data_IF_451705331868
#
_entry.id   IF_451705331868
#
_cell.length_a   1.000
_cell.length_b   1.000
_cell.length_c   1.000
_cell.angle_alpha   90.00
_cell.angle_beta   90.00
_cell.angle_gamma   90.00
#
_symmetry.space_group_name_H-M   'P 1'
#
loop_
_entity.id
_entity.type
_entity.pdbx_description
1 polymer ?
#
# COMPACT_ATOMS: atom_id res chain seq x y z
N UNK A 1 -7.85 -4.77 16.20
CA UNK A 1 -7.60 -4.59 15.78
C UNK A 1 -7.42 -3.33 14.82
N UNK A 2 -6.68 -2.51 15.54
CA UNK A 2 -6.31 -1.71 14.74
C UNK A 2 -5.13 -1.34 13.35
N UNK A 3 -4.08 -2.57 13.49
CA UNK A 3 -3.04 -2.93 12.92
C UNK A 3 -2.73 -4.30 12.33
N UNK A 4 -2.08 -3.76 11.10
CA UNK A 4 -1.41 -5.50 10.36
C UNK A 4 -0.07 -5.35 10.81
N UNK A 5 0.58 -6.44 11.26
CA UNK A 5 1.80 -6.31 11.12
C UNK A 5 2.42 -6.71 10.13
N UNK A 6 3.22 -7.02 9.13
CA UNK A 6 3.93 -7.84 8.05
C UNK A 6 5.44 -7.98 8.19
N UNK A 7 5.66 -6.76 8.77
CA UNK A 7 7.05 -7.10 8.84
C UNK A 7 7.96 -6.70 10.47
N UNK A 8 8.65 -7.67 11.23
CA UNK A 8 8.50 -7.28 12.73
C UNK A 8 8.87 -6.06 13.32
N UNK A 9 9.11 -5.02 12.51
CA UNK A 9 8.83 -3.29 13.18
C UNK A 9 8.02 -2.88 12.30
N UNK A 10 6.85 -2.84 11.63
CA UNK A 10 6.54 -2.41 10.38
C UNK A 10 4.96 -2.68 10.87
N UNK A 11 3.69 -1.74 11.05
CA UNK A 11 2.73 -1.89 11.32
C UNK A 11 1.73 -1.00 9.99
N UNK A 12 0.55 -1.52 9.56
CA UNK A 12 0.00 -0.62 8.36
C UNK A 12 -1.54 -0.61 9.19
N UNK A 13 -2.06 0.43 9.20
CA UNK A 13 -3.57 0.76 10.27
C UNK A 13 -4.64 -0.23 8.89
N UNK A 14 -5.61 -0.42 9.55
CA UNK A 14 -6.62 -0.96 9.19
C UNK A 14 -7.21 0.39 9.10
N UNK A 15 -7.40 1.47 9.28
CA UNK A 15 -7.92 2.52 9.05
C UNK A 15 -7.61 2.74 7.90
N UNK A 16 -8.82 3.30 6.88
CA UNK A 16 -8.40 3.06 5.17
C UNK A 16 -7.88 4.81 5.12
N UNK A 17 -8.63 5.34 5.62
CA UNK A 17 -8.16 7.22 5.35
C UNK A 17 -6.69 7.22 5.32
N UNK A 18 -6.27 6.88 6.91
CA UNK A 18 -5.40 7.05 7.59
C UNK A 18 -3.87 6.43 7.06
N UNK A 19 -3.93 4.91 6.12
CA UNK A 19 -3.06 4.68 5.84
C UNK A 19 -3.14 5.08 3.65
N UNK A 20 -4.50 5.46 3.31
CA UNK A 20 -3.82 6.00 2.03
C UNK A 20 -2.95 7.21 2.21
N UNK A 21 -3.19 8.46 3.56
CA UNK A 21 -2.89 9.73 3.25
C UNK A 21 -1.40 9.42 4.06
N UNK A 22 -0.97 8.60 4.96
CA UNK A 22 0.51 8.14 5.53
C UNK A 22 1.30 6.78 5.15
N UNK A 23 0.55 6.05 4.47
CA UNK A 23 1.68 4.33 4.47
C UNK A 23 1.95 3.99 3.12
N UNK A 24 1.22 4.83 2.08
CA UNK A 24 1.65 4.09 0.80
C UNK A 24 1.37 5.62 -0.07
N UNK A 25 2.40 5.31 -1.19
CA UNK A 25 2.58 6.18 -2.17
C UNK A 25 2.63 6.07 -3.44
N UNK A 26 1.93 6.60 -4.40
CA UNK A 26 2.46 6.06 -5.92
C UNK A 26 3.57 6.93 -6.27
N UNK A 27 4.31 6.67 -7.31
CA UNK A 27 5.41 7.20 -8.05
C UNK A 27 5.41 6.80 -9.01
N UNK A 28 5.68 8.15 -9.88
CA UNK A 28 5.50 8.01 -11.66
C UNK A 28 6.54 8.62 -12.35
N UNK A 29 7.56 8.07 -12.74
CA UNK A 29 8.67 7.75 -13.60
C UNK A 29 8.61 7.76 -15.21
N UNK A 30 10.05 8.09 -15.72
CA UNK A 30 10.02 7.29 -17.10
C UNK A 30 10.06 5.98 -17.10
N UNK A 31 10.36 5.14 -16.07
CA UNK A 31 10.44 3.65 -16.25
C UNK A 31 9.19 2.83 -15.86
N UNK A 32 7.55 3.49 -15.25
CA UNK A 32 6.40 3.74 -15.43
C UNK A 32 6.07 3.79 -13.63
N UNK A 33 5.17 3.47 -13.29
CA UNK A 33 4.64 3.54 -12.14
C UNK A 33 4.80 2.91 -10.65
N UNK A 34 4.87 2.75 -9.49
CA UNK A 34 5.30 2.01 -8.43
C UNK A 34 4.79 2.33 -7.50
N UNK A 35 3.76 1.74 -6.91
CA UNK A 35 3.06 1.44 -5.73
C UNK A 35 4.01 1.31 -4.24
N UNK A 36 4.07 2.20 -3.78
CA UNK A 36 5.24 1.60 -2.28
C UNK A 36 4.71 1.99 -1.32
N UNK A 37 5.15 1.34 -0.17
CA UNK A 37 4.96 1.73 1.18
C UNK A 37 5.69 2.52 1.83
N UNK A 38 5.35 4.16 2.63
CA UNK A 38 5.88 4.73 2.88
C UNK A 38 7.20 4.59 4.15
N UNK A 39 6.25 3.53 4.68
CA UNK A 39 6.92 2.93 6.45
C UNK A 39 8.31 2.11 6.53
N UNK A 40 7.76 1.19 5.28
CA UNK A 40 8.82 0.27 5.28
C UNK A 40 9.50 -0.03 3.83
N UNK A 41 9.23 0.82 3.38
CA UNK A 41 9.92 1.04 1.84
C UNK A 41 9.98 -0.32 0.20
N UNK A 42 8.68 -0.85 0.69
CA UNK A 42 8.28 -2.22 0.02
C UNK A 42 7.82 -1.53 -1.10
N UNK A 43 7.64 -2.20 -2.28
CA UNK A 43 7.11 -2.60 -3.08
C UNK A 43 5.91 -3.30 -3.32
N UNK A 44 4.56 -2.44 -4.01
CA UNK A 44 3.16 -3.81 -3.95
C UNK A 44 2.85 -3.88 -5.57
N UNK A 45 3.53 -2.76 -6.02
CA UNK A 45 2.83 -2.86 -7.54
C UNK A 45 3.92 -2.47 -8.24
N UNK A 46 3.99 -2.45 -9.76
CA UNK A 46 4.94 -1.77 -10.48
C UNK A 46 4.21 -2.39 -11.61
N UNK A 47 3.91 -0.87 -12.63
CA UNK A 47 3.62 -1.12 -14.20
C UNK A 47 4.36 -0.18 -14.80
N UNK A 48 4.38 -0.97 -16.23
CA UNK A 48 4.94 -0.02 -16.86
C UNK A 48 4.58 0.65 -17.44
N UNK A 49 2.87 1.09 -17.51
CA UNK A 49 2.06 2.05 -17.95
C UNK A 49 1.91 3.16 -17.11
N UNK A 50 2.57 4.61 -17.62
CA UNK A 50 2.80 5.96 -17.06
C UNK A 50 1.66 6.68 -17.23
N UNK A 51 0.48 5.73 -17.79
CA UNK A 51 -0.54 6.72 -17.74
C UNK A 51 -1.89 6.05 -17.04
N UNK A 52 -1.43 6.26 -15.68
CA UNK A 52 -2.01 5.83 -14.32
C UNK A 52 -2.89 7.25 -13.98
N UNK A 53 -4.29 6.92 -14.24
CA UNK A 53 -5.13 8.30 -13.88
C UNK A 53 -5.53 8.21 -12.30
N UNK A 54 -5.62 9.43 -11.93
CA UNK A 54 -5.60 9.71 -10.02
C UNK A 54 -6.56 8.82 -9.63
N UNK A 55 -7.76 9.14 -10.21
CA UNK A 55 -8.90 7.53 -9.88
C UNK A 55 -8.52 6.29 -10.01
N UNK A 56 -7.40 5.85 -10.73
CA UNK A 56 -7.27 4.87 -10.75
C UNK A 56 -5.68 4.23 -10.04
N UNK A 57 -5.16 5.37 -9.82
CA UNK A 57 -3.96 5.32 -8.73
C UNK A 57 -4.99 5.06 -7.15
N UNK A 58 -6.23 5.86 -6.80
CA UNK A 58 -6.51 5.53 -5.48
C UNK A 58 -7.20 4.12 -5.17
N UNK A 59 -8.03 3.63 -6.11
CA UNK A 59 -8.68 2.23 -6.31
C UNK A 59 -7.07 1.37 -6.58
N UNK A 60 -6.41 1.88 -6.86
CA UNK A 60 -4.80 0.20 -6.24
C UNK A 60 -4.82 0.51 -5.45
N UNK A 61 -4.78 1.71 -4.39
CA UNK A 61 -4.13 1.57 -3.65
C UNK A 61 -5.49 1.56 -2.27
N UNK A 62 -6.36 1.67 -2.78
CA UNK A 62 -7.59 0.79 -1.76
C UNK A 62 -7.21 -0.52 -2.08
N UNK A 63 -6.94 -1.44 -2.99
CA UNK A 63 -6.73 -2.70 -3.46
C UNK A 63 -5.73 -2.95 -2.52
N UNK A 64 -5.18 -2.61 -2.39
CA UNK A 64 -3.71 -2.75 -1.64
C UNK A 64 -3.81 -2.76 -0.38
N UNK A 65 -4.33 -2.38 0.33
CA UNK A 65 -5.06 -1.55 1.89
C UNK A 65 -5.99 -3.04 2.06
N UNK A 66 -6.59 -3.35 0.86
CA UNK A 66 -7.71 -4.31 1.20
C UNK A 66 -6.74 -5.65 1.42
N UNK A 67 -6.25 -5.86 0.86
CA UNK A 67 -5.22 -7.33 0.65
C UNK A 67 -4.26 -7.21 1.49
N UNK A 68 -3.86 -6.07 2.25
CA UNK A 68 -2.82 -5.82 3.30
C UNK A 68 -4.15 -6.47 4.68
N UNK A 69 -5.19 -5.53 4.87
CA UNK A 69 -6.12 -6.26 5.85
C UNK A 69 -6.88 -7.66 5.62
N UNK A 70 -6.83 -8.07 4.28
CA UNK A 70 -6.59 -10.21 4.58
C UNK A 70 -5.37 -10.81 4.23
N UNK A 71 -4.65 -10.02 4.64
CA UNK A 71 -3.13 -10.94 5.00
C UNK A 71 -2.98 -11.28 4.09
N UNK A 72 -3.21 -10.90 2.69
CA UNK A 72 -2.17 -11.47 1.41
C UNK A 72 -0.70 -11.47 1.54
N UNK A 73 -0.56 -10.61 1.85
CA UNK A 73 1.01 -9.84 2.16
C UNK A 73 1.83 -11.47 3.20
N UNK A 74 0.59 -11.53 4.02
CA UNK A 74 1.48 -12.16 5.10
C UNK A 74 1.17 -11.44 6.46
N UNK A 75 1.50 -11.49 7.23
CA UNK A 75 1.97 -11.02 8.45
C UNK A 75 0.47 -10.95 9.41
N UNK A 76 0.19 -10.44 11.00
CA UNK A 76 -0.73 -10.77 11.77
C UNK A 76 -1.27 -9.56 12.13
N UNK A 77 -2.58 -9.57 12.92
CA UNK A 77 -3.45 -8.51 13.08
C UNK A 77 -2.53 -8.46 14.79
N UNK A 78 -2.16 -6.77 15.16
CA UNK A 78 -2.11 -6.58 16.07
C UNK A 78 -2.94 -5.74 17.11
N UNK A 79 -3.01 -6.39 18.36
CA UNK A 79 -4.42 -5.38 19.20
C UNK A 79 -4.02 -4.14 19.40
#
# INVERSE_FOLDING_TARGET
MKYIRISPNVEYSTDTDFFLENQIICIVNKEGTKFCSLIENRLFMRSENRHISKRMQLDIMREIHSDICRLCYGGEPVD
#
